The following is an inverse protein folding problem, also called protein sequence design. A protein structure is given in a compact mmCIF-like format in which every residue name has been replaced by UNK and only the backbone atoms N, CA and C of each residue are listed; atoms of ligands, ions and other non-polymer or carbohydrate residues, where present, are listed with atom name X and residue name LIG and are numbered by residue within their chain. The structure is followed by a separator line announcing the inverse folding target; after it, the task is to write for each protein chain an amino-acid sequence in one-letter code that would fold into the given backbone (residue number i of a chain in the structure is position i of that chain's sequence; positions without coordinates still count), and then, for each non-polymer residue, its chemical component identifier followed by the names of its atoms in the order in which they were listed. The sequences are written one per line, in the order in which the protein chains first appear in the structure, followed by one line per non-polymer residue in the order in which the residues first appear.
data_IF_865056377961
#
_entry.id   IF_865056377961
#
_cell.length_a   1.000
_cell.length_b   1.000
_cell.length_c   1.000
_cell.angle_alpha   90.00
_cell.angle_beta   90.00
_cell.angle_gamma   90.00
#
_symmetry.space_group_name_H-M   'P 1'
#
loop_
_entity.id
_entity.type
_entity.pdbx_description
1 polymer ?
#
# COMPACT_ATOMS: atom_id res chain seq x y z
N UNK A 1 2.57 -1.34 26.18
CA UNK A 1 3.48 -1.11 25.30
C UNK A 1 3.44 -0.20 24.27
N UNK A 2 2.04 -1.23 23.74
CA UNK A 2 1.38 -0.83 22.46
C UNK A 2 0.59 0.43 22.51
N UNK A 3 0.24 1.60 23.73
CA UNK A 3 0.00 2.80 23.96
C UNK A 3 0.87 3.44 23.96
N UNK A 4 2.37 3.09 24.37
CA UNK A 4 3.84 4.20 24.26
C UNK A 4 3.71 4.47 23.08
N UNK A 5 4.07 3.20 22.22
CA UNK A 5 3.94 3.77 20.34
C UNK A 5 3.26 4.35 20.34
N UNK A 6 1.49 4.19 20.13
CA UNK A 6 0.90 5.24 19.46
C UNK A 6 1.19 6.74 20.26
N UNK A 7 1.45 6.83 21.38
CA UNK A 7 1.77 8.30 21.71
C UNK A 7 3.09 8.47 21.61
N UNK A 8 4.01 8.03 21.40
CA UNK A 8 5.20 8.52 20.44
C UNK A 8 4.86 9.26 19.10
N UNK A 9 4.17 7.81 18.52
CA UNK A 9 3.92 8.18 17.16
C UNK A 9 3.25 9.40 16.80
N UNK A 10 2.24 9.50 17.89
CA UNK A 10 1.43 10.70 17.60
C UNK A 10 2.21 11.85 17.75
N UNK A 11 2.94 12.09 18.97
CA UNK A 11 3.75 13.26 19.09
C UNK A 11 4.96 13.24 17.69
N UNK A 12 5.61 12.20 17.37
CA UNK A 12 6.69 12.34 15.61
C UNK A 12 5.04 13.09 15.16
N UNK A 13 4.15 12.82 14.51
CA UNK A 13 3.12 12.90 13.54
C UNK A 13 2.46 14.70 13.90
N UNK A 14 2.29 14.97 15.10
CA UNK A 14 2.19 16.45 15.20
C UNK A 14 3.47 17.65 15.27
N UNK A 15 4.39 16.91 15.28
CA UNK A 15 6.08 17.79 15.48
C UNK A 15 6.55 17.85 13.62
N UNK A 16 6.07 16.76 13.51
CA UNK A 16 6.71 16.53 11.97
C UNK A 16 6.69 17.62 10.21
N UNK A 17 5.41 18.14 10.90
CA UNK A 17 4.85 19.40 9.88
C UNK A 17 5.73 20.83 10.50
N UNK A 18 5.78 20.61 11.08
CA UNK A 18 6.73 21.59 12.42
C UNK A 18 8.46 21.95 11.92
N UNK A 19 8.91 20.80 11.74
CA UNK A 19 9.98 20.75 11.72
C UNK A 19 10.49 20.61 9.79
N UNK A 20 9.78 20.28 8.76
CA UNK A 20 9.63 20.56 7.72
C UNK A 20 9.58 21.32 7.12
N UNK A 21 8.78 22.21 7.58
CA UNK A 21 7.87 23.78 7.11
C UNK A 21 9.04 24.77 6.79
N UNK A 22 10.42 24.93 7.49
CA UNK A 22 11.28 25.66 7.53
C UNK A 22 12.13 24.98 6.04
N UNK A 23 12.21 23.99 5.58
CA UNK A 23 12.77 23.21 4.57
C UNK A 23 11.99 23.20 2.99
N UNK A 24 10.99 23.58 3.69
CA UNK A 24 9.82 23.69 1.92
C UNK A 24 9.68 25.55 2.03
N UNK A 25 9.85 25.56 2.85
CA UNK A 25 9.94 27.62 2.71
C UNK A 25 10.74 28.30 1.34
N UNK A 26 9.73 28.90 0.83
CA UNK A 26 10.64 29.60 -0.64
C UNK A 26 11.00 28.26 -2.02
N UNK A 27 10.67 26.88 -1.73
CA UNK A 27 10.69 25.66 -2.36
C UNK A 27 9.36 25.74 -3.31
N UNK A 28 8.14 25.87 -2.49
CA UNK A 28 6.80 25.81 -2.88
C UNK A 28 6.18 26.74 -2.95
N UNK A 29 5.08 26.95 -3.58
CA UNK A 29 4.13 27.87 -3.88
C UNK A 29 2.76 27.94 -3.28
N UNK A 30 3.03 26.95 -1.85
CA UNK A 30 2.13 26.86 -0.88
C UNK A 30 2.00 27.04 0.46
N UNK A 31 1.45 28.10 0.64
CA UNK A 31 1.35 28.58 2.16
C UNK A 31 0.94 27.22 3.31
N UNK A 32 1.44 26.70 4.04
CA UNK A 32 1.24 25.84 4.95
C UNK A 32 0.77 26.30 6.12
N UNK A 33 -0.58 25.79 6.20
CA UNK A 33 -1.06 26.25 7.28
C UNK A 33 -0.83 25.46 8.63
N UNK A 34 -0.25 26.20 9.62
CA UNK A 34 0.02 25.55 11.21
C UNK A 34 -0.92 25.36 11.69
N UNK A 35 -1.16 24.56 12.25
CA UNK A 35 -2.29 23.93 13.13
C UNK A 35 -2.45 22.47 13.87
N UNK A 36 -2.49 22.05 14.82
CA UNK A 36 -2.77 20.97 15.61
C UNK A 36 -4.54 20.38 15.30
N UNK A 37 -3.95 19.63 14.02
CA UNK A 37 -5.20 19.35 13.51
C UNK A 37 -5.80 17.86 14.16
N UNK A 38 -6.40 18.36 15.11
CA UNK A 38 -7.37 17.00 16.13
C UNK A 38 -7.88 15.78 15.92
N UNK A 39 -8.71 16.15 14.16
CA UNK A 39 -9.18 15.22 13.71
C UNK A 39 -8.37 14.08 13.41
N UNK A 40 -7.17 14.33 12.49
CA UNK A 40 -6.09 13.76 12.04
C UNK A 40 -5.41 12.79 12.71
N UNK A 41 -5.41 13.41 14.51
CA UNK A 41 -4.63 12.69 15.38
C UNK A 41 -5.49 11.81 15.70
N UNK A 42 -6.62 11.76 15.93
CA UNK A 42 -7.79 11.03 16.25
C UNK A 42 -8.17 9.53 15.62
N UNK A 43 -8.15 10.01 14.20
CA UNK A 43 -8.10 8.92 13.16
C UNK A 43 -6.58 8.03 13.32
N UNK A 44 -5.26 8.63 13.56
CA UNK A 44 -4.33 7.99 13.75
C UNK A 44 -4.19 7.34 14.81
N UNK A 45 -4.70 7.80 16.18
CA UNK A 45 -5.05 7.61 17.23
C UNK A 45 -6.05 5.92 17.36
N UNK A 46 -6.65 5.93 16.56
CA UNK A 46 -7.88 5.49 16.48
C UNK A 46 -7.68 3.67 15.44
N UNK A 47 -6.87 4.22 14.57
CA UNK A 47 -6.01 3.26 13.64
C UNK A 47 -4.77 2.45 14.27
N UNK A 48 -4.16 2.94 14.99
CA UNK A 48 -3.08 2.59 15.48
C UNK A 48 -3.39 1.54 16.40
N UNK A 49 -4.74 1.75 17.52
CA UNK A 49 -5.32 1.48 18.52
C UNK A 49 -5.96 -0.42 18.18
N UNK A 50 -6.60 0.10 16.36
CA UNK A 50 -7.44 -1.82 16.12
C UNK A 50 -5.94 -2.46 15.73
N UNK A 51 -5.72 -1.68 15.05
CA UNK A 51 -4.00 -2.59 14.38
C UNK A 51 -3.29 -3.10 15.87
N UNK A 52 -3.55 -2.31 16.82
CA UNK A 52 -2.27 -3.44 17.93
C UNK A 52 -3.63 -3.86 18.89
N UNK A 53 -4.56 -4.00 18.82
CA UNK A 53 -5.38 -4.88 19.08
C UNK A 53 -5.64 -5.60 18.28
N UNK A 54 -5.62 -6.10 16.45
CA UNK A 54 -5.91 -6.86 15.73
C UNK A 54 -3.91 -7.97 16.15
N UNK A 55 -3.23 -7.67 16.50
CA UNK A 55 -1.91 -8.14 16.08
C UNK A 55 -1.84 -8.67 17.28
N UNK A 56 -1.96 -8.22 19.04
CA UNK A 56 -2.48 -8.56 20.25
C UNK A 56 -3.02 -9.92 20.83
N UNK A 57 -4.32 -9.70 19.54
CA UNK A 57 -5.22 -10.77 19.94
C UNK A 57 -5.09 -12.27 19.56
N UNK A 58 -4.02 -12.28 18.48
CA UNK A 58 -3.73 -13.58 17.84
C UNK A 58 -2.67 -14.41 18.73
N UNK A 59 -1.83 -13.58 19.34
CA UNK A 59 -1.03 -14.30 20.41
C UNK A 59 -1.35 -14.75 21.40
N UNK A 60 -2.17 -13.59 22.23
CA UNK A 60 -2.97 -13.62 23.29
C UNK A 60 -3.93 -14.88 23.25
N UNK A 61 -4.68 -15.03 21.97
CA UNK A 61 -5.82 -16.38 21.88
C UNK A 61 -4.97 -17.75 21.80
N UNK A 62 -3.55 -17.87 21.15
CA UNK A 62 -2.73 -18.60 21.46
C UNK A 62 -2.30 -19.21 22.86
N UNK A 63 -1.86 -18.23 23.37
CA UNK A 63 -1.44 -18.26 24.98
C UNK A 63 -2.87 -18.85 26.09
N UNK A 64 -3.69 -18.37 25.72
CA UNK A 64 -4.99 -19.13 26.35
C UNK A 64 -5.06 -20.45 26.36
N UNK A 65 -5.00 -20.84 25.32
CA UNK A 65 -5.41 -22.22 24.91
C UNK A 65 -4.05 -23.10 25.70
N UNK A 66 -2.90 -22.96 26.11
CA UNK A 66 -1.97 -23.62 25.98
C UNK A 66 -2.13 -23.89 27.59
N UNK A 67 -2.63 -25.29 27.81
CA UNK A 67 -3.03 -25.49 29.28
C UNK A 67 -1.52 -26.07 29.84
N UNK A 68 -1.40 -25.64 31.08
CA UNK A 68 0.37 -25.97 31.83
C UNK A 68 0.51 -27.03 31.99
N UNK A 69 -0.36 -28.14 32.11
CA UNK A 69 0.45 -29.29 31.93
C UNK A 69 1.08 -29.90 30.82
N UNK A 70 0.71 -28.79 29.49
CA UNK A 70 1.41 -29.14 28.00
C UNK A 70 2.84 -28.97 28.29
N UNK A 71 2.89 -27.79 29.30
CA UNK A 71 4.37 -26.87 29.26
C UNK A 71 5.62 -28.35 29.99
N UNK A 72 5.07 -29.22 30.65
CA UNK A 72 5.70 -29.97 31.56
C UNK A 72 6.20 -31.42 30.02
N UNK A 73 5.62 -31.77 29.36
CA UNK A 73 5.14 -32.80 28.62
C UNK A 73 6.14 -32.76 26.83
N UNK A 74 6.31 -31.88 26.88
CA UNK A 74 7.09 -31.68 25.11
C UNK A 74 7.75 -30.07 25.24
N UNK A 75 9.06 -30.25 25.29
CA UNK A 75 10.06 -29.73 24.46
C UNK A 75 10.55 -29.61 23.16
N UNK A 76 9.30 -30.87 22.29
CA UNK A 76 9.03 -30.80 21.15
C UNK A 76 7.81 -30.26 20.38
N UNK A 77 7.03 -30.52 20.52
CA UNK A 77 5.60 -30.26 20.09
C UNK A 77 5.28 -29.11 19.90
N UNK A 78 5.24 -28.33 18.59
CA UNK A 78 4.92 -27.18 18.03
C UNK A 78 3.65 -26.64 19.12
N UNK A 79 3.06 -26.33 19.79
CA UNK A 79 1.65 -25.47 20.39
C UNK A 79 1.36 -25.39 18.87
N UNK A 80 0.38 -26.27 18.61
CA UNK A 80 -0.97 -26.43 17.71
C UNK A 80 -2.22 -25.94 18.05
N UNK A 81 -2.53 -25.24 19.04
CA UNK A 81 -3.47 -24.42 18.98
C UNK A 81 -4.13 -23.54 17.92
N UNK A 82 -5.47 -24.22 18.00
CA UNK A 82 -5.92 -23.02 17.43
C UNK A 82 -6.69 -22.41 18.21
N UNK A 83 -6.31 -20.77 17.71
CA UNK A 83 -7.61 -20.42 18.38
C UNK A 83 -8.94 -20.22 18.61
N UNK A 84 -9.36 -20.13 19.80
CA UNK A 84 -11.10 -20.06 19.91
C UNK A 84 -12.14 -19.13 19.20
N UNK A 85 -13.28 -19.64 18.58
CA UNK A 85 -13.70 -19.38 17.58
C UNK A 85 -14.40 -17.91 18.27
N UNK A 86 -14.34 -17.70 19.59
CA UNK A 86 -14.40 -15.76 19.78
C UNK A 86 -13.41 -15.00 19.24
N UNK A 87 -11.80 -15.21 19.11
CA UNK A 87 -10.90 -14.66 18.79
C UNK A 87 -10.73 -15.00 17.48
N UNK A 88 -11.37 -15.47 16.72
CA UNK A 88 -11.70 -15.33 15.31
C UNK A 88 -13.11 -13.87 15.31
N UNK A 89 -13.93 -14.41 15.87
CA UNK A 89 -14.88 -13.38 15.90
C UNK A 89 -14.60 -12.04 15.72
N UNK A 90 -13.93 -12.01 17.28
CA UNK A 90 -12.90 -10.63 17.44
C UNK A 90 -12.21 -10.02 16.76
N UNK A 91 -11.33 -10.99 15.99
CA UNK A 91 -10.14 -10.34 14.78
C UNK A 91 -11.14 -10.22 13.40
N UNK A 92 -12.67 -10.80 13.04
CA UNK A 92 -13.04 -10.15 11.96
C UNK A 92 -13.94 -8.75 12.80
N UNK A 93 -14.43 -8.98 13.61
CA UNK A 93 -15.23 -7.50 13.81
C UNK A 93 -13.66 -6.31 13.95
N UNK A 94 -13.02 -6.77 14.41
CA UNK A 94 -11.67 -5.32 14.82
C UNK A 94 -11.05 -5.05 13.15
N UNK A 95 -11.05 -6.13 12.25
CA UNK A 95 -10.97 -6.00 10.46
C UNK A 95 -12.22 -4.98 10.00
N UNK A 96 -13.57 -5.46 10.34
CA UNK A 96 -14.54 -4.44 9.85
C UNK A 96 -14.02 -3.16 10.73
N UNK A 97 -14.07 -3.05 11.91
CA UNK A 97 -14.16 -1.62 12.36
C UNK A 97 -13.24 -0.92 11.06
N UNK A 98 -11.78 -1.73 11.44
CA UNK A 98 -10.58 -1.03 10.47
C UNK A 98 -11.17 -0.64 8.82
N UNK A 99 -11.83 -1.52 8.29
CA UNK A 99 -12.51 -1.33 6.91
C UNK A 99 -13.45 -0.26 7.23
N UNK A 100 -13.97 -0.61 7.49
CA UNK A 100 -15.18 0.91 8.06
C UNK A 100 -14.55 2.20 8.05
N UNK A 101 -13.02 2.68 9.16
CA UNK A 101 -13.22 3.88 9.67
C UNK A 101 -12.07 4.05 8.17
N UNK A 102 -11.51 3.48 7.20
CA UNK A 102 -10.69 3.66 6.46
C UNK A 102 -11.64 4.21 5.41
N UNK A 103 -12.74 3.89 5.06
CA UNK A 103 -13.90 3.94 4.22
C UNK A 103 -14.44 5.52 4.57
N UNK A 104 -14.57 5.49 5.87
CA UNK A 104 -15.31 6.79 6.46
C UNK A 104 -14.53 7.89 6.56
N UNK A 105 -13.42 7.95 6.66
CA UNK A 105 -12.25 8.76 6.75
C UNK A 105 -11.20 8.94 5.51
N UNK A 106 -11.62 8.53 4.51
CA UNK A 106 -11.25 8.54 2.47
C UNK A 106 -12.06 9.68 1.81
N UNK A 107 -11.03 10.19 1.20
CA UNK A 107 -11.70 11.46 0.16
C UNK A 107 -12.76 10.76 -0.07
N UNK A 108 -12.55 9.48 -0.97
CA UNK A 108 -13.10 9.38 -1.97
C UNK A 108 -13.69 7.79 -1.41
N UNK A 109 -14.67 7.09 -0.69
CA UNK A 109 -14.66 6.91 -0.18
C UNK A 109 -15.12 5.15 -0.97
N UNK A 110 -15.61 5.48 -2.37
CA UNK A 110 -15.52 4.68 -3.62
C UNK A 110 -14.56 3.64 -3.89
N UNK A 111 -13.39 4.76 -4.22
CA UNK A 111 -12.03 4.07 -4.16
C UNK A 111 -11.53 3.31 -2.87
N UNK A 112 -11.57 3.84 -1.68
CA UNK A 112 -11.18 3.08 -0.60
C UNK A 112 -11.54 1.58 -0.45
N UNK A 113 -13.30 1.08 -0.77
CA UNK A 113 -13.88 0.39 -0.90
C UNK A 113 -13.41 -0.65 -2.18
N UNK A 114 -13.10 -0.11 -2.81
CA UNK A 114 -12.59 -0.80 -4.05
C UNK A 114 -10.75 -1.18 -3.76
N UNK A 115 -10.71 -0.48 -3.41
CA UNK A 115 -8.68 -0.82 -2.65
C UNK A 115 -9.39 -2.29 -2.22
N UNK A 116 -10.10 -1.92 -0.76
CA UNK A 116 -9.95 -3.28 0.35
C UNK A 116 -10.61 -4.17 -0.34
N UNK A 117 -11.75 -4.02 -1.48
CA UNK A 117 -12.16 -5.29 -1.89
C UNK A 117 -11.06 -6.13 -3.17
N UNK A 118 -10.40 -5.17 -3.96
CA UNK A 118 -9.21 -5.95 -4.48
C UNK A 118 -8.12 -6.50 -3.71
N UNK A 119 -7.74 -5.86 -2.79
CA UNK A 119 -6.57 -6.38 -1.72
C UNK A 119 -7.22 -7.60 -0.91
N UNK A 120 -8.70 -8.12 -0.67
CA UNK A 120 -9.13 -9.43 -0.29
C UNK A 120 -9.47 -10.07 -1.10
N UNK A 121 -9.30 -10.04 -2.10
CA UNK A 121 -9.86 -10.91 -3.40
C UNK A 121 -8.35 -11.39 -4.35
N UNK A 122 -7.46 -10.59 -3.68
CA UNK A 122 -5.62 -10.68 -4.23
C UNK A 122 -5.07 -11.38 -3.26
N UNK A 123 -5.70 -11.21 -1.77
CA UNK A 123 -4.89 -12.37 -1.01
C UNK A 123 -5.67 -13.46 -1.02
N UNK A 124 -7.25 -13.70 -1.64
CA UNK A 124 -7.77 -14.82 -1.47
C UNK A 124 -7.17 -15.77 -2.56
N UNK A 125 -6.73 -14.63 -3.70
CA UNK A 125 -6.17 -15.40 -5.01
C UNK A 125 -4.96 -16.14 -4.61
N UNK A 126 -4.18 -15.68 -3.72
CA UNK A 126 -2.57 -16.10 -3.42
C UNK A 126 -3.30 -16.55 -2.49
N UNK A 127 -4.16 -17.16 -1.43
CA UNK A 127 -4.04 -18.03 -0.73
C UNK A 127 -4.17 -19.47 -1.26
N UNK A 128 -5.33 -19.79 -2.65
CA UNK A 128 -5.81 -20.36 -3.66
C UNK A 128 -4.87 -20.90 -3.93
N UNK A 129 -3.86 -19.96 -4.36
CA UNK A 129 -2.39 -20.35 -5.35
C UNK A 129 -1.89 -21.60 -4.49
N UNK A 130 -1.53 -20.69 -3.09
CA UNK A 130 -1.10 -21.37 -2.32
C UNK A 130 -1.63 -23.07 -2.03
N UNK A 131 -2.70 -23.04 -1.93
CA UNK A 131 -3.22 -24.94 -1.34
C UNK A 131 -3.62 -25.21 -2.49
N UNK A 132 -3.80 -25.20 -3.86
CA UNK A 132 -3.59 -25.76 -4.92
C UNK A 132 -1.84 -25.96 -5.04
N UNK A 133 -0.86 -25.37 -5.00
CA UNK A 133 0.93 -26.15 -5.16
C UNK A 133 1.09 -26.53 -4.11
N UNK A 134 0.19 -26.43 -2.67
CA UNK A 134 0.71 -27.30 -2.13
C UNK A 134 -0.22 -28.64 -2.36
N UNK A 135 -1.63 -28.61 -2.64
CA UNK A 135 -2.31 -30.08 -3.15
C UNK A 135 -1.58 -30.69 -4.20
N UNK A 136 -1.11 -29.88 -5.49
CA UNK A 136 -0.31 -30.21 -6.25
C UNK A 136 1.06 -31.35 -6.56
N UNK A 137 2.07 -30.80 -5.33
CA UNK A 137 3.07 -31.13 -4.41
C UNK A 137 2.71 -32.68 -4.02
N UNK A 138 1.72 -32.88 -3.75
CA UNK A 138 1.44 -33.78 -2.89
C UNK A 138 0.22 -35.26 -4.11
N UNK A 139 0.40 -34.49 -5.15
CA UNK A 139 -0.30 -35.58 -6.19
C UNK A 139 1.19 -35.80 -7.01
N UNK A 140 2.21 -35.44 -6.84
CA UNK A 140 3.09 -35.70 -7.60
C UNK A 140 4.09 -36.94 -6.99
N UNK A 141 4.34 -37.65 -8.35
CA UNK A 141 5.17 -38.89 -7.73
C UNK A 141 6.38 -39.26 -6.81
N UNK A 142 6.51 -40.02 -6.24
CA UNK A 142 7.98 -39.71 -5.26
C UNK A 142 9.00 -39.75 -6.01
N UNK A 143 10.00 -38.80 -5.48
CA UNK A 143 10.87 -38.34 -6.73
C UNK A 143 11.89 -39.90 -5.81
N UNK A 144 12.53 -40.99 -6.99
CA UNK A 144 13.87 -41.26 -6.77
C UNK A 144 14.72 -40.83 -5.90
N UNK A 145 15.33 -39.74 -5.42
CA UNK A 145 16.24 -39.08 -5.22
C UNK A 145 16.26 -38.86 -3.97
N UNK A 146 16.62 -39.25 -2.36
CA UNK A 146 16.18 -38.94 -1.59
C UNK A 146 16.20 -37.83 -0.81
N UNK A 147 17.02 -36.74 -1.55
CA UNK A 147 17.15 -35.17 -1.21
C UNK A 147 15.59 -34.26 -1.68
N UNK A 148 15.53 -34.82 -2.52
CA UNK A 148 14.14 -34.45 -3.57
C UNK A 148 13.27 -34.99 -2.40
N UNK A 149 12.48 -36.11 -1.86
CA UNK A 149 11.84 -36.30 -1.49
C UNK A 149 11.36 -36.15 -0.19
N UNK A 150 12.68 -35.75 0.71
CA UNK A 150 12.79 -35.07 1.90
C UNK A 150 12.75 -33.63 1.77
N UNK A 151 12.92 -32.78 0.67
CA UNK A 151 12.43 -31.46 0.79
C UNK A 151 10.81 -31.28 0.25
N UNK A 152 10.51 -32.37 -0.98
CA UNK A 152 8.84 -32.37 -1.05
C UNK A 152 8.43 -32.49 -0.09
N UNK A 153 8.59 -33.20 0.72
CA UNK A 153 7.62 -33.89 2.18
C UNK A 153 8.17 -32.78 3.40
N UNK A 154 8.77 -32.15 3.74
CA UNK A 154 8.77 -30.71 4.03
C UNK A 154 8.34 -29.73 3.39
N UNK A 155 8.16 -29.76 2.24
CA UNK A 155 7.08 -28.57 1.73
C UNK A 155 5.27 -28.71 2.03
N UNK A 156 4.68 -29.87 1.93
CA UNK A 156 3.62 -30.56 2.30
C UNK A 156 3.66 -30.98 3.99
N UNK A 157 4.24 -30.91 4.54
CA UNK A 157 3.96 -31.29 5.97
C UNK A 157 2.76 -30.42 6.34
N UNK A 158 1.65 -31.13 7.00
CA UNK A 158 0.68 -30.36 8.16
C UNK A 158 1.83 -29.38 9.12
N UNK A 159 1.55 -28.31 9.21
CA UNK A 159 1.93 -27.20 9.77
C UNK A 159 3.20 -26.67 9.14
N UNK A 160 3.56 -27.02 7.52
CA UNK A 160 4.82 -26.04 6.87
C UNK A 160 4.05 -24.79 6.98
N UNK A 161 5.41 -23.95 7.14
CA UNK A 161 5.15 -22.58 6.96
C UNK A 161 4.65 -21.65 5.35
N UNK A 162 4.65 -23.15 4.35
CA UNK A 162 4.62 -22.73 2.84
C UNK A 162 3.81 -21.79 2.47
N UNK A 163 2.37 -22.32 2.96
CA UNK A 163 1.57 -21.01 2.41
C UNK A 163 1.78 -19.79 2.95
N UNK A 164 2.37 -19.65 4.45
CA UNK A 164 2.54 -18.37 4.54
C UNK A 164 3.88 -17.62 3.81
N UNK A 165 4.46 -18.25 3.24
CA UNK A 165 5.85 -18.16 2.85
C UNK A 165 5.56 -17.92 1.41
N UNK A 166 4.89 -18.56 0.29
CA UNK A 166 3.71 -17.94 -0.73
C UNK A 166 3.64 -16.50 -0.84
N UNK A 167 2.28 -16.68 0.29
CA UNK A 167 1.94 -15.15 0.44
C UNK A 167 2.78 -14.19 0.93
N UNK A 168 3.58 -14.14 1.82
CA UNK A 168 5.05 -13.05 1.59
C UNK A 168 5.33 -12.84 0.18
N UNK A 169 6.26 -13.47 0.12
CA UNK A 169 6.98 -13.66 -1.49
C UNK A 169 5.82 -12.95 -2.60
N UNK A 170 4.39 -13.71 -2.85
CA UNK A 170 3.64 -13.35 -4.44
C UNK A 170 3.30 -11.72 -3.30
N UNK A 171 3.13 -11.12 -2.40
CA UNK A 171 2.65 -9.97 -2.11
C UNK A 171 3.79 -9.14 -2.33
N UNK A 172 4.96 -9.34 -1.64
CA UNK A 172 6.20 -8.77 -2.08
C UNK A 172 6.68 -8.67 -3.71
N UNK A 173 6.36 -9.44 -4.39
CA UNK A 173 6.35 -9.16 -5.85
C UNK A 173 5.50 -8.50 -6.18
N UNK A 174 4.37 -8.30 -5.57
CA UNK A 174 3.22 -7.74 -6.19
C UNK A 174 3.17 -6.17 -6.22
N UNK A 175 3.66 -6.24 -4.89
CA UNK A 175 3.77 -4.51 -4.60
C UNK A 175 5.40 -3.89 -5.35
N UNK A 176 6.31 -4.65 -5.74
CA UNK A 176 7.24 -4.60 -6.54
C UNK A 176 7.01 -4.62 -7.90
N UNK A 177 6.31 -5.32 -8.60
CA UNK A 177 5.33 -4.97 -9.91
C UNK A 177 4.69 -3.99 -9.66
N UNK A 178 3.62 -3.56 -8.95
CA UNK A 178 2.81 -2.03 -8.53
C UNK A 178 3.99 -0.71 -8.83
N UNK A 179 4.98 -1.01 -8.24
CA UNK A 179 5.66 0.11 -7.93
C UNK A 179 6.31 0.40 -9.61
N UNK A 180 7.23 -0.44 -10.22
CA UNK A 180 7.60 -0.92 -11.45
C UNK A 180 6.31 0.16 -12.39
N UNK A 181 4.87 -0.52 -12.12
CA UNK A 181 4.13 -0.27 -13.38
C UNK A 181 3.85 1.34 -12.94
N UNK A 182 4.04 1.45 -11.69
CA UNK A 182 3.43 3.00 -11.33
C UNK A 182 4.70 4.03 -12.11
N UNK A 183 5.80 3.51 -11.97
CA UNK A 183 6.65 4.36 -12.17
C UNK A 183 6.93 4.33 -14.03
N UNK A 184 6.64 3.27 -14.82
CA UNK A 184 6.29 3.47 -15.89
C UNK A 184 5.29 4.36 -16.50
N UNK A 185 4.49 3.99 -16.24
CA UNK A 185 2.80 4.59 -16.45
C UNK A 185 3.33 6.88 -15.92
N UNK A 186 4.00 6.66 -15.09
CA UNK A 186 4.25 8.20 -14.50
C UNK A 186 5.45 8.68 -15.66
N UNK A 187 5.99 7.78 -16.12
CA UNK A 187 7.36 8.40 -17.15
C UNK A 187 6.37 8.86 -18.53
N UNK A 188 6.22 7.57 -18.58
CA UNK A 188 5.30 7.47 -20.33
C UNK A 188 3.82 8.55 -20.19
N UNK A 189 3.21 9.31 -18.82
CA UNK A 189 2.38 10.29 -19.09
C UNK A 189 2.86 11.29 -19.08
N UNK A 190 4.08 12.08 -18.29
CA UNK A 190 4.90 12.83 -18.43
C UNK A 190 5.61 12.83 -20.39
N UNK A 191 6.33 12.00 -20.58
CA UNK A 191 6.80 11.96 -21.81
C UNK A 191 5.45 12.55 -23.16
N UNK A 192 4.31 11.94 -22.58
CA UNK A 192 2.97 12.22 -23.59
C UNK A 192 2.58 13.82 -23.19
N UNK A 193 2.39 14.03 -22.35
CA UNK A 193 1.82 15.27 -21.93
C UNK A 193 2.99 16.37 -22.14
N UNK A 194 4.07 16.02 -22.51
CA UNK A 194 5.50 17.53 -22.89
C UNK A 194 5.61 16.90 -24.43
N UNK A 195 5.09 17.67 -25.44
CA UNK A 195 5.16 17.64 -26.58
C UNK A 195 6.62 17.81 -26.88
N UNK A 196 7.00 16.67 -27.47
CA UNK A 196 9.19 17.23 -28.05
C UNK A 196 9.00 18.30 -28.53
N UNK A 197 8.21 19.58 -28.69
CA UNK A 197 8.42 20.85 -29.23
C UNK A 197 7.35 21.22 -28.42
N UNK A 198 7.44 21.21 -27.29
CA UNK A 198 6.59 22.67 -26.08
C UNK A 198 7.64 23.83 -26.43
N UNK A 199 6.17 24.77 -27.24
CA UNK A 199 6.24 25.87 -27.08
C UNK A 199 7.66 26.81 -26.15
N UNK A 200 8.98 27.08 -26.04
CA UNK A 200 9.23 27.89 -25.46
C UNK A 200 8.98 29.21 -24.99
N UNK A 201 7.73 29.60 -25.68
CA UNK A 201 7.44 31.68 -25.24
C UNK A 201 5.62 31.16 -25.66
N UNK A 202 4.79 31.42 -24.79
CA UNK A 202 3.32 31.91 -24.79
C UNK A 202 3.03 33.49 -24.80
N UNK A 203 2.81 33.96 -26.06
CA UNK A 203 2.12 35.10 -25.76
C UNK A 203 0.50 35.10 -25.75
N UNK A 204 -0.25 36.06 -25.17
CA UNK A 204 -0.96 36.56 -24.61
C UNK A 204 -1.78 37.53 -24.71
N UNK A 205 -2.65 37.79 -25.11
CA UNK A 205 -3.71 39.44 -25.31
C UNK A 205 -3.14 39.63 -26.59
N UNK A 206 -2.89 38.97 -27.78
CA UNK A 206 -2.89 39.82 -29.04
C UNK A 206 -4.40 39.71 -29.43
N UNK A 207 -4.47 41.30 -29.81
CA UNK A 207 -5.69 41.75 -30.00
C UNK A 207 -6.23 40.62 -31.46
N UNK A 208 -6.81 40.57 -32.34
CA UNK A 208 -7.59 40.04 -33.60
C UNK A 208 -6.95 40.31 -34.71
N UNK A 209 -6.84 42.30 -34.76
CA UNK A 209 -6.29 42.72 -35.52
C UNK A 209 -5.10 42.91 -35.64
N UNK A 210 -4.61 42.42 -34.64
CA UNK A 210 -2.58 42.33 -34.69
C UNK A 210 -2.27 40.61 -34.97
N UNK A 211 -3.07 40.31 -34.82
CA UNK A 211 -2.50 38.68 -34.67
C UNK A 211 -1.43 38.46 -36.24
N UNK A 212 -2.05 38.87 -37.47
CA UNK A 212 -1.55 38.34 -38.05
C UNK A 212 -0.26 39.19 -38.52
N UNK A 213 -0.08 40.52 -38.08
CA UNK A 213 0.97 40.94 -38.25
C UNK A 213 2.13 40.43 -36.77
N UNK A 214 1.82 39.94 -36.08
CA UNK A 214 2.71 39.24 -34.72
C UNK A 214 2.74 38.23 -35.56
N UNK A 215 2.32 37.27 -36.31
CA UNK A 215 2.51 35.76 -36.39
C UNK A 215 3.63 35.65 -37.50
N UNK A 216 3.64 36.93 -38.63
CA UNK A 216 5.04 37.59 -39.58
C UNK A 216 5.96 38.05 -39.11
N UNK A 217 6.10 38.28 -37.93
CA UNK A 217 6.52 39.37 -37.22
C UNK A 217 8.07 38.02 -36.78
N UNK A 218 7.28 36.96 -35.51
CA UNK A 218 7.46 36.05 -35.27
C UNK A 218 7.98 35.17 -35.91
N UNK A 219 7.31 34.59 -36.84
CA UNK A 219 7.99 33.51 -37.82
C UNK A 219 9.25 34.20 -38.44
N UNK A 220 9.77 35.57 -39.17
CA UNK A 220 10.84 36.15 -39.72
C UNK A 220 12.04 35.91 -38.78
N UNK A 221 11.95 35.66 -37.15
CA UNK A 221 12.99 35.43 -36.50
C UNK A 221 13.66 34.30 -36.32
N UNK A 222 15.34 34.23 -36.38
CA UNK A 222 16.19 32.79 -36.46
C UNK A 222 15.53 31.92 -35.37
N UNK A 223 15.39 31.17 -35.79
CA UNK A 223 15.39 29.92 -34.46
C UNK A 223 13.58 29.91 -33.79
N UNK A 224 12.73 30.28 -34.31
CA UNK A 224 11.68 30.13 -34.06
C UNK A 224 11.10 28.97 -34.98
N UNK A 225 10.68 28.20 -34.31
CA UNK A 225 9.78 26.75 -34.93
C UNK A 225 8.78 26.62 -35.45
N UNK A 226 7.65 26.10 -35.13
CA UNK A 226 5.50 25.70 -35.30
C UNK A 226 5.24 26.93 -34.75
N UNK A 227 4.86 28.04 -35.07
CA UNK A 227 3.64 28.87 -34.71
C UNK A 227 2.95 28.81 -34.42
N UNK A 228 1.75 28.14 -33.29
CA UNK A 228 0.52 27.83 -33.38
C UNK A 228 -0.64 28.67 -32.58
N UNK A 229 -1.09 29.01 -33.04
CA UNK A 229 -2.36 30.17 -32.73
C UNK A 229 -3.36 29.33 -32.04
N UNK A 230 -3.79 29.77 -31.26
CA UNK A 230 -4.95 29.18 -30.35
C UNK A 230 -5.93 30.65 -29.83
N UNK A 231 -7.29 30.27 -30.58
CA UNK A 231 -8.00 31.63 -30.10
C UNK A 231 -8.74 31.25 -28.70
N UNK A 232 -8.48 32.00 -27.81
CA UNK A 232 -9.26 31.54 -26.14
C UNK A 232 -10.13 32.68 -26.76
N UNK A 233 -11.82 31.65 -26.17
CA UNK A 233 -13.20 31.77 -25.77
C UNK A 233 -13.24 33.08 -24.31
#
# INVERSE_FOLDING_TARGET
MASVGIFLGLLIGAFTPMMVSPLLEGRLPVTVQFGFHVIPLLTASAFGSLVAAVFTLWPLGLAGEVRAAALFRSSTERLSGHPSRRVYVAMVILAALIAILAIATAVRPQMAAGYIAGSLLVFGIFRLAGALIVRGLRLLPRPRQPLLRLALANLYRPGAPTTGALLSLGLGLTVLVAVALLEHNLKHQIEQVLPEEAPGYYFIDIQPNQAEAFQKLVQGHPGVGVVQRVPML
#
